data_IF_218852363665
#
_entry.id   IF_218852363665
#
_cell.length_a   1.000
_cell.length_b   1.000
_cell.length_c   1.000
_cell.angle_alpha   90.00
_cell.angle_beta   90.00
_cell.angle_gamma   90.00
#
_symmetry.space_group_name_H-M   'P 1'
#
loop_
_entity.id
_entity.type
_entity.pdbx_description
1 polymer ?
#
# COMPACT_ATOMS: atom_id res chain seq x y z
N UNK A 1 22.12 -5.32 -4.07
CA UNK A 1 22.07 -6.39 -2.06
C UNK A 1 22.27 -5.27 -1.35
N UNK A 2 20.97 -6.40 -0.38
CA UNK A 2 21.04 -5.24 0.80
C UNK A 2 22.37 -5.74 2.01
N UNK A 3 23.19 -4.79 2.79
CA UNK A 3 24.13 -4.50 3.46
C UNK A 3 23.22 -4.22 4.48
N UNK A 4 23.53 -4.86 6.14
CA UNK A 4 23.32 -4.34 7.23
C UNK A 4 24.61 -2.97 7.43
N UNK A 5 24.07 -1.75 7.73
CA UNK A 5 24.77 -0.75 8.27
C UNK A 5 24.65 -0.43 9.48
N UNK A 6 23.35 -0.83 10.19
CA UNK A 6 23.66 -0.63 11.63
C UNK A 6 22.83 -1.40 12.51
N UNK A 7 22.94 -1.67 13.89
CA UNK A 7 21.62 -2.37 14.53
C UNK A 7 21.68 -1.62 15.82
N UNK A 8 20.61 -1.20 16.04
CA UNK A 8 20.37 -0.43 17.49
C UNK A 8 19.19 -1.23 18.03
N UNK A 9 19.61 -1.21 19.51
CA UNK A 9 19.37 -1.79 20.68
C UNK A 9 18.54 -0.92 21.42
N UNK A 10 17.49 -0.87 21.88
CA UNK A 10 16.43 -0.16 22.43
C UNK A 10 15.90 -1.36 23.62
N UNK A 11 15.66 -1.12 25.00
CA UNK A 11 15.86 -1.46 26.27
C UNK A 11 13.86 -1.39 26.85
N UNK A 12 13.41 -1.76 26.75
CA UNK A 12 11.62 -1.42 27.02
C UNK A 12 12.13 -1.02 28.54
N UNK A 13 10.93 -0.14 28.83
CA UNK A 13 11.21 0.16 30.32
C UNK A 13 10.61 -0.34 31.66
N UNK A 14 9.89 -1.75 31.13
CA UNK A 14 9.27 -2.24 31.95
C UNK A 14 9.18 -4.42 31.64
N UNK A 15 10.76 -4.65 31.77
CA UNK A 15 10.42 -6.01 32.14
C UNK A 15 12.29 -6.78 31.58
N UNK A 16 12.43 -7.03 32.48
CA UNK A 16 14.21 -7.72 32.47
C UNK A 16 14.17 -9.44 31.64
N UNK A 17 14.25 -9.01 30.50
CA UNK A 17 14.30 -10.24 29.60
C UNK A 17 14.98 -9.52 28.20
N UNK A 18 14.09 -9.05 27.38
CA UNK A 18 13.76 -9.02 26.07
C UNK A 18 14.28 -7.30 25.38
N UNK A 19 15.12 -7.76 24.41
CA UNK A 19 15.72 -6.72 23.48
C UNK A 19 15.02 -6.20 22.31
N UNK A 20 14.37 -5.01 22.07
CA UNK A 20 14.08 -5.32 20.78
C UNK A 20 15.09 -4.52 20.13
N UNK A 21 15.40 -5.40 19.24
CA UNK A 21 16.50 -5.18 18.35
C UNK A 21 15.99 -4.56 16.37
N UNK A 22 16.64 -3.50 16.36
CA UNK A 22 16.04 -2.94 14.96
C UNK A 22 17.78 -2.61 14.30
N UNK A 23 17.52 -3.27 13.15
CA UNK A 23 18.73 -3.19 12.03
C UNK A 23 18.39 -2.85 11.01
N UNK A 24 19.30 -1.07 10.49
CA UNK A 24 19.20 -0.70 9.61
C UNK A 24 19.97 -1.39 8.42
N UNK A 25 19.01 -1.68 7.49
CA UNK A 25 19.54 -2.65 6.42
C UNK A 25 19.75 -1.10 5.13
N UNK A 26 21.05 -1.07 4.60
CA UNK A 26 21.43 -0.26 3.53
C UNK A 26 21.19 -0.77 2.04
N UNK A 27 20.35 -0.42 1.08
CA UNK A 27 20.88 -0.60 -0.55
C UNK A 27 21.91 0.02 -0.98
N UNK A 28 23.39 -0.23 -1.04
CA UNK A 28 23.79 0.40 -2.21
C UNK A 28 23.37 0.77 -3.59
N UNK A 29 22.52 0.26 -3.63
CA UNK A 29 22.49 -0.04 -5.17
C UNK A 29 21.13 1.31 -5.41
N UNK A 30 20.43 0.70 -4.66
CA UNK A 30 19.40 2.24 -4.25
C UNK A 30 19.57 3.69 -3.52
N UNK A 31 20.42 3.72 -2.61
CA UNK A 31 20.68 4.67 -1.73
C UNK A 31 19.28 4.40 -0.65
N UNK A 32 18.86 3.73 -0.53
CA UNK A 32 17.77 3.50 0.92
C UNK A 32 18.02 2.80 2.28
N UNK A 33 17.96 3.35 3.07
CA UNK A 33 17.65 2.48 4.46
C UNK A 33 16.25 1.93 4.63
N UNK A 34 16.25 0.69 5.29
CA UNK A 34 15.07 0.25 6.10
C UNK A 34 15.28 -0.14 7.28
N UNK A 35 14.35 0.75 8.35
CA UNK A 35 14.73 -0.11 9.87
C UNK A 35 13.65 -1.50 9.85
N UNK A 36 14.68 -2.13 9.56
CA UNK A 36 13.48 -4.44 10.38
C UNK A 36 13.68 -4.45 11.69
N UNK A 37 12.64 -4.18 12.08
CA UNK A 37 12.18 -5.11 13.25
C UNK A 37 12.46 -6.77 13.32
N UNK A 38 13.03 -6.85 14.12
CA UNK A 38 13.18 -8.41 14.34
C UNK A 38 12.48 -8.57 15.84
N UNK A 39 11.87 -9.23 15.53
CA UNK A 39 10.97 -9.74 17.21
C UNK A 39 12.24 -10.07 18.51
N UNK A 40 11.40 -9.89 19.47
CA UNK A 40 12.08 -10.29 21.10
C UNK A 40 12.76 -11.31 20.42
N UNK A 41 13.91 -11.28 20.78
CA UNK A 41 15.05 -12.92 20.80
C UNK A 41 15.41 -12.67 22.42
N UNK A 42 15.22 -13.91 22.33
CA UNK A 42 15.30 -14.15 24.18
C UNK A 42 17.46 -14.42 23.81
N UNK A 43 18.04 -13.51 25.11
CA UNK A 43 18.93 -13.37 25.40
C UNK A 43 20.81 -14.31 25.27
N UNK A 44 20.01 -15.61 24.94
CA UNK A 44 20.64 -16.65 25.04
C UNK A 44 21.43 -16.90 23.87
N UNK A 45 21.04 -15.95 22.50
CA UNK A 45 21.62 -16.71 20.94
C UNK A 45 22.56 -15.40 20.48
N UNK A 46 23.44 -14.59 21.54
CA UNK A 46 23.84 -13.65 20.88
C UNK A 46 25.83 -13.82 20.83
N UNK A 47 26.05 -15.23 21.10
CA UNK A 47 27.42 -15.68 20.57
C UNK A 47 27.75 -16.05 19.92
N UNK A 48 27.93 -15.70 18.57
CA UNK A 48 27.67 -16.13 17.10
C UNK A 48 27.49 -15.94 15.52
N UNK A 49 28.02 -14.75 15.86
CA UNK A 49 27.67 -14.13 14.38
C UNK A 49 29.33 -13.68 14.52
N UNK A 50 29.81 -14.10 14.30
CA UNK A 50 31.33 -14.06 13.84
C UNK A 50 31.87 -15.38 12.86
N UNK A 51 32.07 -14.88 11.28
CA UNK A 51 32.83 -15.64 10.90
C UNK A 51 32.69 -17.46 10.13
N UNK A 52 32.60 -16.86 8.83
CA UNK A 52 32.97 -18.57 7.69
C UNK A 52 32.15 -19.22 7.70
N UNK A 53 31.60 -19.42 6.15
CA UNK A 53 31.19 -20.59 5.25
C UNK A 53 30.69 -21.68 6.35
N UNK A 54 29.00 -21.37 6.09
CA UNK A 54 28.60 -22.93 5.88
C UNK A 54 27.59 -23.42 5.66
N UNK A 55 27.58 -24.08 4.23
CA UNK A 55 26.51 -24.16 3.11
C UNK A 55 25.81 -25.50 4.23
N UNK A 56 24.46 -24.93 4.69
CA UNK A 56 23.66 -26.38 4.90
C UNK A 56 22.00 -25.64 5.09
N UNK A 57 21.52 -25.97 4.50
CA UNK A 57 19.95 -25.87 4.44
C UNK A 57 19.06 -26.12 5.17
N UNK A 58 18.30 -25.01 6.20
CA UNK A 58 16.44 -25.54 6.14
C UNK A 58 15.68 -24.87 4.93
N UNK A 59 15.70 -24.90 4.17
CA UNK A 59 14.54 -24.50 3.03
C UNK A 59 13.06 -24.87 3.52
N UNK A 60 12.64 -23.90 4.30
CA UNK A 60 11.02 -24.57 4.65
C UNK A 60 10.65 -24.16 3.50
N UNK A 61 9.74 -24.96 2.73
CA UNK A 61 8.83 -25.08 1.62
C UNK A 61 7.69 -24.27 2.18
N UNK A 62 7.06 -23.51 1.82
CA UNK A 62 6.24 -22.42 2.22
C UNK A 62 5.52 -22.67 0.99
N UNK A 63 4.33 -23.88 0.91
CA UNK A 63 3.31 -24.10 -0.20
C UNK A 63 2.73 -22.94 -0.41
N UNK A 64 2.56 -22.21 -1.52
CA UNK A 64 1.74 -21.16 -1.57
C UNK A 64 1.16 -21.02 -3.42
N UNK A 65 0.40 -22.39 -2.72
CA UNK A 65 -0.40 -22.93 -4.28
C UNK A 65 -1.61 -20.81 -4.14
N UNK A 66 -1.21 -20.21 -5.04
CA UNK A 66 -2.48 -19.16 -5.16
C UNK A 66 -2.05 -18.91 -6.80
N UNK A 67 -2.93 -19.48 -7.98
CA UNK A 67 -3.08 -18.98 -8.83
C UNK A 67 -3.85 -17.30 -9.11
N UNK A 68 -2.56 -16.66 -9.84
CA UNK A 68 -2.60 -15.35 -9.86
C UNK A 68 -1.66 -14.84 -11.35
N UNK A 69 -2.13 -13.97 -11.99
CA UNK A 69 -1.66 -13.54 -13.01
C UNK A 69 -0.16 -13.65 -13.34
N UNK A 70 0.75 -14.00 -14.17
CA UNK A 70 2.02 -13.80 -14.15
C UNK A 70 2.45 -12.25 -13.75
N UNK A 71 3.18 -12.14 -12.52
CA UNK A 71 3.58 -10.59 -12.23
C UNK A 71 4.26 -10.20 -13.48
N UNK A 72 3.83 -9.13 -14.02
CA UNK A 72 5.08 -8.30 -15.02
C UNK A 72 5.82 -7.87 -14.21
N UNK A 73 7.79 -7.22 -14.50
CA UNK A 73 8.21 -6.51 -13.75
C UNK A 73 8.18 -5.21 -14.32
N UNK A 74 8.29 -4.11 -13.03
CA UNK A 74 7.50 -2.39 -13.49
C UNK A 74 9.24 -2.05 -14.31
N UNK A 75 9.03 -1.37 -15.26
CA UNK A 75 9.79 -0.35 -16.27
C UNK A 75 10.91 0.36 -15.53
N UNK A 76 12.03 0.41 -15.58
CA UNK A 76 13.16 1.39 -15.29
C UNK A 76 12.87 2.89 -14.82
N UNK A 77 11.84 3.13 -15.83
CA UNK A 77 10.73 4.44 -15.44
C UNK A 77 10.26 4.56 -14.21
N UNK A 78 8.88 3.54 -14.72
CA UNK A 78 8.57 3.53 -13.08
C UNK A 78 8.97 3.13 -11.90
N UNK A 79 10.06 2.25 -11.52
CA UNK A 79 10.81 1.99 -10.16
C UNK A 79 11.05 3.46 -10.08
N UNK A 80 11.91 4.50 -11.03
CA UNK A 80 12.55 5.48 -10.32
C UNK A 80 11.29 6.29 -10.23
N UNK A 81 10.53 6.67 -10.84
CA UNK A 81 9.23 7.67 -10.28
C UNK A 81 8.89 7.38 -8.88
N UNK A 82 8.55 5.81 -8.78
CA UNK A 82 8.51 5.41 -7.59
C UNK A 82 8.36 5.25 -6.23
N UNK A 83 10.10 5.09 -6.82
CA UNK A 83 11.09 5.61 -5.47
C UNK A 83 11.21 7.18 -5.12
N UNK A 84 11.39 7.88 -6.43
CA UNK A 84 10.99 9.44 -5.85
C UNK A 84 9.52 9.74 -5.15
N UNK A 85 8.47 9.59 -5.42
CA UNK A 85 7.38 9.17 -4.98
C UNK A 85 6.95 9.10 -3.34
N UNK A 86 8.30 8.04 -3.28
CA UNK A 86 8.07 7.28 -1.66
C UNK A 86 8.91 8.17 -0.89
N UNK A 87 10.25 8.80 -1.60
CA UNK A 87 10.92 9.28 -0.51
C UNK A 87 10.14 10.87 -0.46
N UNK A 88 9.41 11.39 -1.19
CA UNK A 88 8.52 12.69 -1.01
C UNK A 88 7.28 12.33 -0.12
N UNK A 89 6.69 11.33 0.24
CA UNK A 89 5.34 11.08 0.89
C UNK A 89 6.24 10.75 2.38
N UNK A 90 7.41 10.02 2.47
CA UNK A 90 8.22 10.15 3.33
C UNK A 90 8.61 11.50 4.43
N UNK A 91 8.91 12.13 3.28
CA UNK A 91 9.01 13.72 3.88
C UNK A 91 8.02 14.40 4.04
N UNK A 92 7.34 14.35 3.50
CA UNK A 92 6.02 15.21 3.39
C UNK A 92 4.49 13.65 3.13
N UNK A 93 4.11 13.17 4.14
CA UNK A 93 2.75 12.43 4.12
C UNK A 93 1.78 13.20 3.99
N UNK A 94 0.72 12.79 3.12
CA UNK A 94 -0.70 13.89 3.66
C UNK A 94 -1.09 13.69 5.08
N UNK A 95 -1.80 14.84 5.15
CA UNK A 95 -2.45 14.78 6.26
C UNK A 95 -3.47 13.45 6.48
N UNK A 96 -3.71 12.65 7.18
CA UNK A 96 -4.71 11.87 7.75
C UNK A 96 -4.40 10.22 6.90
N UNK A 97 -3.11 10.57 6.49
CA UNK A 97 -2.73 8.91 5.85
C UNK A 97 -1.81 8.53 6.61
N UNK A 98 -1.67 7.40 6.63
CA UNK A 98 -0.24 6.37 7.12
C UNK A 98 0.44 5.37 6.02
N UNK A 99 1.40 5.69 5.35
CA UNK A 99 1.71 4.56 4.40
C UNK A 99 2.44 3.09 5.43
N UNK A 100 1.80 2.08 5.13
CA UNK A 100 1.97 0.73 5.62
C UNK A 100 3.59 0.59 4.81
N UNK A 101 4.39 0.31 5.41
CA UNK A 101 5.68 -0.58 4.79
C UNK A 101 5.63 -1.72 4.43
N UNK A 102 5.77 -1.92 2.85
CA UNK A 102 5.16 -3.02 2.02
C UNK A 102 6.66 -3.58 1.30
N UNK A 103 6.82 -4.63 1.55
CA UNK A 103 8.41 -5.43 0.91
C UNK A 103 8.40 -5.29 -1.10
N UNK A 104 7.29 -4.89 -1.50
CA UNK A 104 7.01 -4.76 -2.67
C UNK A 104 7.03 -3.37 -3.61
N UNK A 105 7.69 -2.40 -3.99
CA UNK A 105 7.77 -1.28 -4.72
C UNK A 105 6.34 -1.52 -5.32
N UNK A 106 5.89 -2.70 -6.50
CA UNK A 106 4.72 -2.81 -7.18
C UNK A 106 3.23 -2.31 -6.16
N UNK A 107 3.46 -2.92 -4.64
CA UNK A 107 1.84 -2.58 -4.66
C UNK A 107 1.99 -1.60 -3.00
N UNK A 108 1.57 -0.53 -2.59
CA UNK A 108 1.53 0.20 -1.31
C UNK A 108 0.08 -0.07 -0.73
N UNK A 109 0.14 0.06 0.55
CA UNK A 109 -0.55 -0.34 1.61
C UNK A 109 -0.89 1.10 2.42
N UNK A 110 -2.36 1.70 2.08
CA UNK A 110 -1.74 3.36 2.63
C UNK A 110 -2.93 3.18 3.84
N UNK A 111 -2.91 3.17 4.60
CA UNK A 111 -4.22 3.79 6.05
C UNK A 111 -4.41 5.59 5.67
N UNK A 112 -6.09 5.54 5.50
CA UNK A 112 -7.00 6.63 5.61
C UNK A 112 -7.77 6.75 6.81
N UNK A 113 -7.34 8.04 7.55
CA UNK A 113 -8.37 8.24 9.19
C UNK A 113 -9.34 9.23 8.00
N UNK A 114 -10.57 9.17 8.43
CA UNK A 114 -11.80 10.02 7.65
C UNK A 114 -11.68 11.52 8.15
N UNK A 115 -11.49 12.46 7.84
CA UNK A 115 -11.32 13.93 8.21
C UNK A 115 -12.12 14.32 9.42
N UNK A 116 -12.23 15.14 10.85
CA UNK A 116 -12.90 15.94 11.75
C UNK A 116 -13.90 16.29 11.25
N UNK A 117 -15.05 16.13 11.46
CA UNK A 117 -16.51 17.20 11.09
C UNK A 117 -17.30 16.42 10.14
N UNK A 118 -16.39 15.06 9.26
CA UNK A 118 -17.59 14.01 8.27
C UNK A 118 -18.18 13.03 8.66
N UNK A 119 -18.69 12.83 8.39
CA UNK A 119 -19.47 11.03 8.38
C UNK A 119 -18.53 10.45 8.31
N UNK A 120 -17.17 10.18 7.65
CA UNK A 120 -16.51 9.03 8.32
C UNK A 120 -14.82 9.69 9.74
N UNK A 121 -15.71 10.53 10.17
CA UNK A 121 -14.36 11.18 11.41
C UNK A 121 -14.03 9.63 12.06
N UNK A 122 -12.81 9.73 12.85
CA UNK A 122 -12.17 8.70 13.27
C UNK A 122 -12.32 7.00 12.89
N UNK A 123 -12.80 6.97 11.57
CA UNK A 123 -13.27 6.13 11.23
C UNK A 123 -11.91 5.91 10.08
N UNK A 124 -10.78 4.37 10.14
CA UNK A 124 -10.10 4.33 9.83
C UNK A 124 -10.26 3.11 8.87
N UNK A 125 -9.90 3.63 7.42
CA UNK A 125 -9.59 2.47 6.33
C UNK A 125 -8.30 2.27 5.59
N UNK A 126 -8.58 1.27 4.78
CA UNK A 126 -6.94 0.45 3.84
C UNK A 126 -7.35 1.22 3.05
N UNK A 127 -6.05 1.16 1.62
CA UNK A 127 -6.26 1.71 0.56
C UNK A 127 -5.02 0.70 -0.28
N UNK A 128 -5.34 -0.25 -1.16
CA UNK A 128 -4.12 -0.98 -1.50
C UNK A 128 -4.23 -0.29 -2.92
N UNK A 129 -2.90 0.33 -3.31
CA UNK A 129 -2.74 0.99 -4.77
C UNK A 129 -1.44 0.14 -5.19
N UNK A 130 -1.58 -0.67 -6.82
CA UNK A 130 -1.71 -1.75 -7.24
C UNK A 130 -0.60 -0.76 -8.68
N UNK A 131 0.37 -0.63 -8.80
CA UNK A 131 1.22 -0.21 -9.87
C UNK A 131 0.89 -1.21 -11.30
N UNK A 132 1.11 -0.54 -11.81
CA UNK A 132 0.97 -1.28 -13.68
C UNK A 132 2.99 -1.09 -14.00
N UNK A 133 2.53 -1.79 -15.00
CA UNK A 133 4.41 -1.98 -15.68
C UNK A 133 5.15 -0.99 -16.47
N UNK A 134 3.63 0.17 -16.99
CA UNK A 134 4.23 1.68 -17.64
C UNK A 134 3.80 2.66 -16.73
N UNK A 135 3.10 2.81 -15.18
CA UNK A 135 3.67 3.57 -14.54
C UNK A 135 4.66 4.85 -15.13
N UNK A 136 4.27 6.36 -15.03
CA UNK A 136 2.86 6.85 -14.82
C UNK A 136 2.18 7.20 -15.82
N UNK A 137 2.36 5.96 -16.60
CA UNK A 137 1.77 6.45 -18.30
C UNK A 137 0.35 6.11 -18.17
N UNK A 138 0.20 5.09 -17.73
CA UNK A 138 -1.02 4.07 -16.94
C UNK A 138 -1.69 4.56 -15.58
N UNK A 139 -2.20 4.85 -15.00
CA UNK A 139 -3.29 4.95 -14.14
C UNK A 139 -2.57 3.74 -12.59
N UNK A 140 -2.51 4.23 -11.54
CA UNK A 140 -2.31 2.88 -10.54
C UNK A 140 -3.81 2.46 -10.29
N UNK A 141 -3.88 0.86 -10.09
CA UNK A 141 -4.77 1.01 -9.43
C UNK A 141 -5.26 1.10 -8.02
N UNK A 142 -6.03 1.12 -7.85
CA UNK A 142 -6.74 1.77 -6.31
C UNK A 142 -8.07 1.38 -6.26
N UNK A 143 -8.03 0.33 -4.88
CA UNK A 143 -9.15 0.09 -3.56
C UNK A 143 -9.36 0.02 -2.54
N UNK A 144 -10.51 -0.04 -2.04
CA UNK A 144 -10.37 -0.24 -0.81
C UNK A 144 -10.21 -1.47 -0.22
N UNK A 145 -9.14 -1.83 0.65
CA UNK A 145 -9.53 -3.29 1.06
C UNK A 145 -10.84 -3.27 2.35
N UNK A 146 -11.18 -4.59 2.77
CA UNK A 146 -12.25 -4.79 3.23
C UNK A 146 -11.66 -4.46 5.02
N UNK A 147 -12.69 -3.64 5.97
CA UNK A 147 -14.25 -2.95 5.44
C UNK A 147 -13.73 -2.17 4.89
N UNK A 148 -14.37 -2.09 3.40
CA UNK A 148 -14.25 -0.74 2.72
C UNK A 148 -15.59 0.35 3.22
N UNK A 149 -15.62 1.71 3.67
CA UNK A 149 -16.16 2.76 3.62
C UNK A 149 -17.96 2.33 2.98
N UNK A 150 -19.07 2.82 3.36
CA UNK A 150 -20.03 3.08 2.59
C UNK A 150 -19.76 4.55 2.09
N UNK A 151 -19.93 4.88 1.07
CA UNK A 151 -20.10 5.99 0.08
C UNK A 151 -20.83 5.05 -1.31
N UNK A 152 -21.21 6.06 -2.02
CA UNK A 152 -22.16 6.76 -3.17
C UNK A 152 -20.74 6.33 -4.41
N UNK A 153 -19.92 6.64 -4.01
CA UNK A 153 -18.70 5.72 -5.56
C UNK A 153 -18.01 5.00 -4.73
N UNK A 154 -17.95 4.43 -3.50
CA UNK A 154 -17.12 2.88 -3.05
C UNK A 154 -18.19 1.81 -3.04
N UNK A 155 -17.85 1.35 -4.07
CA UNK A 155 -18.62 -0.30 -4.30
C UNK A 155 -18.06 -1.45 -3.35
N UNK A 156 -19.15 -2.18 -2.69
CA UNK A 156 -18.40 -3.20 -1.89
C UNK A 156 -17.68 -3.62 -1.45
N UNK A 157 -17.29 -4.23 -3.17
CA UNK A 157 -15.53 -5.20 -3.40
C UNK A 157 -14.53 -3.96 -3.13
N UNK A 158 -15.09 -2.89 -2.66
CA UNK A 158 -13.57 -1.71 -2.59
C UNK A 158 -13.46 -1.01 -4.09
N UNK A 159 -13.98 -1.09 -4.99
CA UNK A 159 -13.71 -0.43 -6.37
C UNK A 159 -14.02 0.68 -6.08
N UNK A 160 -13.46 1.63 -6.62
CA UNK A 160 -13.53 3.05 -6.62
C UNK A 160 -14.28 3.96 -7.69
N UNK A 161 -15.34 4.71 -7.80
CA UNK A 161 -15.65 4.78 -8.90
C UNK A 161 -14.99 6.84 -8.62
N UNK A 162 -13.81 7.34 -9.25
CA UNK A 162 -13.36 8.44 -9.51
C UNK A 162 -12.50 8.30 -10.39
N UNK A 163 -13.00 9.78 -11.36
CA UNK A 163 -12.12 10.03 -12.27
C UNK A 163 -10.79 9.77 -12.35
N UNK A 164 -10.01 10.54 -11.83
CA UNK A 164 -8.59 10.88 -11.80
C UNK A 164 -8.15 9.05 -11.65
N UNK A 165 -8.85 8.10 -11.13
CA UNK A 165 -8.44 6.48 -12.03
C UNK A 165 -8.37 6.53 -13.00
N UNK A 166 -9.12 6.97 -13.89
CA UNK A 166 -9.46 6.70 -15.34
C UNK A 166 -8.97 7.37 -15.80
N UNK A 167 -10.14 8.11 -16.59
CA UNK A 167 -9.92 8.56 -17.60
C UNK A 167 -9.13 10.17 -17.77
N UNK A 168 -9.49 10.65 -16.86
CA UNK A 168 -8.44 11.85 -16.00
C UNK A 168 -7.38 11.81 -15.45
N UNK A 169 -6.58 10.35 -15.45
CA UNK A 169 -5.19 9.89 -14.96
C UNK A 169 -4.56 11.00 -15.95
N UNK A 170 -3.65 11.55 -15.20
CA UNK A 170 -2.19 12.43 -15.86
C UNK A 170 -0.59 11.76 -15.42
N UNK A 171 0.34 11.59 -16.17
CA UNK A 171 1.64 11.10 -15.35
C UNK A 171 2.30 11.93 -14.42
N UNK A 172 1.53 13.72 -14.48
CA UNK A 172 1.58 14.61 -13.35
C UNK A 172 1.39 14.77 -12.54
N UNK A 173 0.42 13.19 -12.06
CA UNK A 173 -0.30 13.37 -11.09
C UNK A 173 0.81 11.89 -9.93
N UNK A 174 0.36 12.50 -8.60
CA UNK A 174 1.21 11.50 -7.85
C UNK A 174 -0.09 10.45 -6.65
N UNK A 175 0.33 9.42 -6.00
CA UNK A 175 -0.06 8.81 -5.41
C UNK A 175 -0.82 9.47 -4.05
N UNK A 176 -0.07 10.96 -4.22
CA UNK A 176 -0.12 11.53 -2.91
C UNK A 176 -1.22 12.80 -3.07
N UNK A 177 -1.63 13.12 -4.72
CA UNK A 177 -2.67 13.71 -4.88
C UNK A 177 -3.98 12.61 -5.00
N UNK A 178 -3.33 11.73 -5.62
CA UNK A 178 -4.96 10.43 -5.40
C UNK A 178 -5.50 10.04 -3.90
N UNK A 179 -4.60 10.40 -3.02
CA UNK A 179 -4.86 10.35 -1.61
C UNK A 179 -6.31 11.10 -1.60
N UNK A 180 -5.59 12.52 -1.19
CA UNK A 180 -6.08 14.00 -1.17
C UNK A 180 -7.21 13.90 -1.89
N UNK A 181 -7.50 14.04 -3.23
CA UNK A 181 -8.84 13.20 -3.91
C UNK A 181 -9.68 12.35 -3.35
N UNK A 182 -9.41 11.41 -3.07
CA UNK A 182 -10.30 10.39 -2.26
C UNK A 182 -10.64 10.67 -0.69
N UNK A 183 -9.46 11.27 -0.30
CA UNK A 183 -10.46 11.93 1.08
C UNK A 183 -11.13 12.73 1.29
N UNK A 184 -10.96 14.03 -0.22
CA UNK A 184 -12.11 15.00 -0.17
C UNK A 184 -13.22 14.54 -0.66
N UNK A 185 -13.19 13.39 -1.47
CA UNK A 185 -14.43 12.69 -1.85
C UNK A 185 -15.52 11.91 -0.89
N UNK A 186 -14.18 11.64 0.51
CA UNK A 186 -15.29 11.01 1.43
C UNK A 186 -15.56 12.00 2.63
N UNK A 187 -14.77 13.36 2.33
CA UNK A 187 -15.32 14.31 3.02
C UNK A 187 -16.56 15.53 2.48
N UNK A 188 -16.83 15.19 1.44
CA UNK A 188 -17.74 15.71 0.80
C UNK A 188 -19.33 15.11 0.85
N UNK A 189 -19.05 14.14 1.27
CA UNK A 189 -20.18 12.78 1.26
C UNK A 189 -21.18 13.37 2.34
N UNK A 190 -22.78 13.02 1.93
CA UNK A 190 -23.93 13.83 2.91
C UNK A 190 -24.23 12.50 3.41
N UNK A 191 -24.33 10.98 3.05
CA UNK A 191 -24.77 10.10 3.62
C UNK A 191 -24.09 9.07 3.12
N UNK A 192 -23.94 7.78 4.14
CA UNK A 192 -23.14 6.70 3.57
C UNK A 192 -24.00 5.18 2.83
N UNK A 193 -24.20 5.36 2.26
CA UNK A 193 -24.76 4.72 1.28
C UNK A 193 -23.99 3.94 -0.06
N UNK A 194 -23.75 2.97 -0.10
CA UNK A 194 -23.84 2.18 -1.43
C UNK A 194 -24.13 2.80 -2.81
N UNK A 195 -23.50 2.67 -4.16
CA UNK A 195 -23.87 3.12 -5.43
C UNK A 195 -25.25 1.94 -6.01
N UNK A 196 -25.89 2.72 -6.41
CA UNK A 196 -27.17 1.58 -6.79
C UNK A 196 -26.93 0.89 -7.72
N UNK A 197 -25.69 0.81 -8.32
CA UNK A 197 -25.89 -0.04 -9.60
C UNK A 197 -24.98 -1.53 -8.74
N UNK A 198 -24.18 -1.19 -7.17
CA UNK A 198 -23.78 -1.90 -6.45
C UNK A 198 -23.58 -3.16 -6.92
N UNK A 199 -24.87 -4.10 -6.47
CA UNK A 199 -24.93 -5.38 -6.78
C UNK A 199 -24.84 -6.21 -8.44
N UNK A 200 -25.08 -5.09 -9.29
CA UNK A 200 -24.73 -5.83 -10.62
C UNK A 200 -23.26 -5.18 -10.80
N UNK A 201 -22.83 -4.15 -10.25
CA UNK A 201 -21.29 -4.36 -10.54
C UNK A 201 -20.36 -5.51 -10.16
N UNK A 202 -20.78 -5.53 -8.82
CA UNK A 202 -20.03 -6.48 -8.20
C UNK A 202 -20.42 -7.55 -8.80
N UNK A 203 -21.49 -8.13 -9.10
CA UNK A 203 -21.95 -9.52 -9.58
C UNK A 203 -21.11 -9.90 -11.33
N UNK A 204 -20.79 -8.59 -12.22
CA UNK A 204 -19.99 -8.72 -13.09
C UNK A 204 -18.50 -8.63 -12.54
N UNK A 205 -18.04 -8.20 -11.70
CA UNK A 205 -16.73 -8.22 -11.63
C UNK A 205 -16.25 -9.51 -11.13
N UNK A 206 -17.36 -10.59 -10.75
CA UNK A 206 -17.07 -11.93 -10.20
C UNK A 206 -16.28 -12.81 -11.36
N UNK A 207 -16.19 -12.29 -12.17
CA UNK A 207 -14.95 -13.37 -13.49
C UNK A 207 -13.58 -13.01 -13.22
N UNK A 208 -13.19 -12.30 -12.19
CA UNK A 208 -11.69 -12.03 -11.94
C UNK A 208 -11.32 -10.87 -12.93
N UNK A 209 -12.54 -9.70 -13.32
CA UNK A 209 -11.93 -8.66 -14.28
C UNK A 209 -11.69 -7.45 -13.26
N UNK A 210 -10.25 -6.70 -13.53
CA UNK A 210 -9.58 -5.98 -12.71
C UNK A 210 -10.38 -4.30 -12.43
N UNK A 211 -10.82 -3.92 -11.84
CA UNK A 211 -11.60 -2.44 -11.72
C UNK A 211 -11.62 -1.51 -13.30
N UNK A 212 -10.15 -1.78 -13.73
CA UNK A 212 -9.59 -0.90 -14.88
C UNK A 212 -10.09 -1.56 -16.56
N UNK A 213 -10.27 -2.61 -16.13
CA UNK A 213 -11.45 -3.67 -17.56
C UNK A 213 -12.89 -3.17 -17.47
N UNK A 214 -13.38 -2.83 -16.67
CA UNK A 214 -14.86 -2.31 -16.52
C UNK A 214 -15.06 -0.95 -17.01
N UNK A 215 -15.88 -1.15 -18.17
CA UNK A 215 -16.17 0.35 -18.62
C UNK A 215 -17.10 0.64 -18.10
N UNK A 216 -17.04 2.16 -16.90
CA UNK A 216 -17.88 2.92 -16.67
C UNK A 216 -19.00 3.39 -16.92
N UNK A 217 -20.28 3.32 -16.28
CA UNK A 217 -21.26 4.17 -16.90
C UNK A 217 -21.39 5.41 -15.75
N UNK A 218 -20.45 6.65 -16.12
CA UNK A 218 -20.58 7.31 -15.46
C UNK A 218 -21.94 7.84 -15.32
N UNK A 219 -22.93 7.64 -14.23
CA UNK A 219 -24.35 8.58 -14.56
C UNK A 219 -24.28 10.10 -13.66
N UNK A 220 -24.04 10.89 -14.33
CA UNK A 220 -23.71 12.43 -13.87
C UNK A 220 -24.31 13.32 -15.19
N UNK A 221 -25.21 12.87 -15.80
CA UNK A 221 -25.52 13.91 -16.79
C UNK A 221 -27.52 14.40 -16.05
N UNK A 222 -26.69 15.84 -14.95
CA UNK A 222 -28.02 16.67 -15.15
C UNK A 222 -27.42 17.95 -14.53
N UNK A 223 -26.19 19.18 -14.75
CA UNK A 223 -26.19 19.98 -14.88
C UNK A 223 -27.52 20.98 -15.40
#
# INVERSE_FOLDING_TARGET
MWELVGISKTKPEESYSDYHIAAVVYNREYRVSKLCAFGSIPLLKLSGLCSSNCSSCVRARIMTSSSGAARKNLSKIACNRLQKELVEWQVNPPTGFKHKVTDNLQRWVIEVTGAPGTLYANETYQLQVDFPENYPMEAPQVIFLHPAPLHPHIYSNGHICLDILYDSWSPAMTVSSICISILSMLSSSTVKQRPEDNDRYVKNCRNGRSPKETRWWFHDDKV
#
